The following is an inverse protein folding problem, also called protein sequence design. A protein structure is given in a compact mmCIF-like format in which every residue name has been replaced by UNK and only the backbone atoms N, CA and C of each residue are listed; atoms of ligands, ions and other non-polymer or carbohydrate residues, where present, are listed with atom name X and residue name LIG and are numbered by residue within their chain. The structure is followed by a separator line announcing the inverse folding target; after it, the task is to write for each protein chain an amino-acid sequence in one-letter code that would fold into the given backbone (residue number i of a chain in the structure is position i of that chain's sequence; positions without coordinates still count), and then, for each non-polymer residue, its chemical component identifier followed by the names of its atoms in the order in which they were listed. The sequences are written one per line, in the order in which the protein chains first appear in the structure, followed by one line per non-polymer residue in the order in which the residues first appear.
data_IF_393455951704
#
_entry.id   IF_393455951704
#
_cell.length_a   1.000
_cell.length_b   1.000
_cell.length_c   1.000
_cell.angle_alpha   90.00
_cell.angle_beta   90.00
_cell.angle_gamma   90.00
#
_symmetry.space_group_name_H-M   'P 1'
#
loop_
_entity.id
_entity.type
_entity.pdbx_description
1 polymer ?
#
# COMPACT_ATOMS: atom_id res chain seq x y z
N UNK A 1 25.07 -0.33 47.92
CA UNK A 1 24.15 -0.94 47.24
C UNK A 1 23.49 0.15 45.89
N UNK A 2 23.57 1.08 46.04
CA UNK A 2 23.51 2.65 45.25
C UNK A 2 24.21 2.60 43.63
N UNK A 3 25.98 2.46 44.03
CA UNK A 3 26.23 2.33 42.58
C UNK A 3 26.28 1.26 41.40
N UNK A 4 25.61 0.00 41.87
CA UNK A 4 25.74 -0.95 40.93
C UNK A 4 24.29 -0.67 40.27
N UNK A 5 22.81 0.01 40.74
CA UNK A 5 21.86 -0.06 39.88
C UNK A 5 22.34 1.09 38.61
N UNK A 6 23.19 1.99 39.10
CA UNK A 6 23.44 3.12 38.22
C UNK A 6 24.15 2.86 36.83
N UNK A 7 25.39 1.29 37.15
CA UNK A 7 26.21 1.32 36.87
C UNK A 7 25.20 0.83 35.31
N UNK A 8 24.65 -0.37 36.15
CA UNK A 8 23.66 -1.15 34.98
C UNK A 8 22.64 -0.33 33.99
N UNK A 9 22.24 0.50 34.95
CA UNK A 9 21.49 1.51 34.35
C UNK A 9 22.06 2.35 32.81
N UNK A 10 23.31 2.77 33.04
CA UNK A 10 24.31 3.34 32.29
C UNK A 10 24.93 2.20 30.92
N UNK A 11 25.21 1.41 31.18
CA UNK A 11 25.56 0.32 30.45
C UNK A 11 24.45 -0.28 29.07
N UNK A 12 22.96 -0.57 29.82
CA UNK A 12 22.18 -0.70 29.24
C UNK A 12 21.80 0.47 28.21
N UNK A 13 21.69 1.74 28.69
CA UNK A 13 21.35 2.99 28.13
C UNK A 13 22.36 3.11 26.92
N UNK A 14 23.53 2.66 26.98
CA UNK A 14 24.39 2.81 26.23
C UNK A 14 24.74 1.61 24.98
N UNK A 15 24.31 0.67 25.29
CA UNK A 15 24.16 -0.38 24.58
C UNK A 15 22.71 -0.78 23.64
N UNK A 16 21.83 -0.09 24.38
CA UNK A 16 20.47 0.47 23.32
C UNK A 16 20.85 1.55 22.42
N UNK A 17 21.88 2.85 23.20
CA UNK A 17 22.02 3.87 21.63
C UNK A 17 22.84 3.14 21.03
N UNK A 18 23.85 2.04 21.53
CA UNK A 18 24.75 1.54 20.07
C UNK A 18 24.00 0.28 19.43
N UNK A 19 23.17 -0.17 19.98
CA UNK A 19 21.79 -0.93 18.79
C UNK A 19 21.06 -0.41 18.36
N UNK A 20 20.79 1.18 18.31
CA UNK A 20 19.94 2.14 17.56
C UNK A 20 20.93 2.88 16.77
N UNK A 21 22.24 2.97 17.01
CA UNK A 21 23.53 3.74 16.03
C UNK A 21 23.62 3.08 15.29
N UNK A 22 24.34 1.52 15.39
CA UNK A 22 23.82 0.69 14.81
C UNK A 22 23.30 0.42 13.60
N UNK A 23 21.67 0.25 13.84
CA UNK A 23 20.76 -0.14 13.30
C UNK A 23 20.50 1.44 12.31
N UNK A 24 20.50 2.65 12.99
CA UNK A 24 20.48 3.68 12.30
C UNK A 24 21.70 3.67 11.51
N UNK A 25 23.17 3.58 11.26
CA UNK A 25 24.23 3.71 10.36
C UNK A 25 24.52 2.20 9.48
N UNK A 26 23.64 1.31 9.64
CA UNK A 26 23.64 0.36 8.83
C UNK A 26 22.43 0.12 7.91
N UNK A 27 21.17 1.70 8.47
CA UNK A 27 20.47 1.89 6.94
C UNK A 27 21.05 3.39 6.53
N UNK A 28 21.95 4.00 7.25
CA UNK A 28 22.22 5.17 6.80
C UNK A 28 23.02 4.77 5.00
N UNK A 29 22.53 4.65 4.25
CA UNK A 29 22.45 5.12 2.64
C UNK A 29 20.94 4.69 1.91
N UNK A 30 19.79 5.69 2.74
CA UNK A 30 18.47 5.62 2.14
C UNK A 30 18.53 6.76 1.21
N UNK A 31 17.48 7.00 0.34
CA UNK A 31 17.27 7.96 -0.47
C UNK A 31 15.96 8.47 0.13
N UNK A 32 15.98 10.08 0.31
CA UNK A 32 14.67 10.20 0.76
C UNK A 32 13.47 10.14 -0.14
N UNK A 33 12.21 10.23 0.00
CA UNK A 33 11.52 9.83 -0.80
C UNK A 33 10.03 10.66 -0.67
N UNK A 34 8.78 11.09 -1.72
CA UNK A 34 7.73 11.50 -1.48
C UNK A 34 7.09 10.51 -2.04
N UNK A 35 6.14 9.55 -1.53
CA UNK A 35 5.37 8.74 -2.28
C UNK A 35 3.81 9.47 -2.32
N UNK A 36 3.24 9.24 -3.51
CA UNK A 36 1.81 9.80 -3.64
C UNK A 36 1.37 8.67 -3.79
N UNK A 37 0.56 8.12 -3.08
CA UNK A 37 -0.85 6.93 -3.15
C UNK A 37 -1.82 7.00 -2.81
N UNK A 38 -2.69 6.08 -3.89
CA UNK A 38 -4.21 5.97 -3.88
C UNK A 38 -4.62 4.75 -3.84
N UNK A 39 -5.50 4.23 -3.10
CA UNK A 39 -6.11 2.60 -2.57
C UNK A 39 -7.64 3.11 -3.39
N UNK A 40 -7.86 2.64 -4.53
CA UNK A 40 -9.29 2.40 -4.78
C UNK A 40 -9.73 0.99 -4.82
N UNK A 41 -11.07 1.35 -3.62
CA UNK A 41 -11.80 -0.55 -3.49
C UNK A 41 -12.83 -0.48 -4.71
N UNK A 42 -12.38 -1.98 -5.17
CA UNK A 42 -13.38 -2.55 -5.86
C UNK A 42 -14.99 -2.74 -5.09
N UNK A 43 -15.45 -2.05 -4.88
CA UNK A 43 -16.44 -1.82 -3.64
C UNK A 43 -17.63 -2.87 -4.44
N UNK A 44 -18.66 -2.75 -6.01
CA UNK A 44 -18.97 -3.82 -6.47
C UNK A 44 -18.51 -5.28 -6.03
N UNK A 45 -17.55 -5.65 -6.76
CA UNK A 45 -16.77 -7.27 -5.66
C UNK A 45 -16.50 -7.23 -4.60
N UNK A 46 -16.34 -6.04 -3.41
CA UNK A 46 -16.31 -6.22 -2.41
C UNK A 46 -17.43 -6.88 -1.91
N UNK A 47 -18.80 -5.72 -2.48
CA UNK A 47 -20.35 -6.42 -2.11
C UNK A 47 -20.93 -7.33 -2.19
N UNK A 48 -20.05 -7.97 -3.79
CA UNK A 48 -20.69 -9.43 -3.79
C UNK A 48 -19.80 -10.68 -3.47
N UNK A 49 -18.18 -9.99 -2.55
CA UNK A 49 -17.64 -11.34 -1.80
C UNK A 49 -19.02 -10.96 -0.62
N UNK A 50 -19.39 -10.15 0.41
CA UNK A 50 -20.04 -10.31 1.61
C UNK A 50 -21.25 -10.84 1.17
N UNK A 51 -21.93 -10.56 0.02
CA UNK A 51 -23.38 -11.43 0.05
C UNK A 51 -22.91 -12.60 -0.37
N UNK A 52 -21.90 -13.01 -1.26
CA UNK A 52 -21.57 -14.82 -1.68
C UNK A 52 -21.39 -15.50 -0.03
N UNK A 53 -20.43 -14.84 1.06
CA UNK A 53 -20.09 -15.73 2.02
C UNK A 53 -20.97 -15.41 2.76
N UNK A 54 -22.20 -14.53 3.04
CA UNK A 54 -23.37 -14.81 4.15
C UNK A 54 -24.26 -15.26 3.67
N UNK A 55 -24.93 -15.74 2.07
CA UNK A 55 -25.68 -16.07 1.38
C UNK A 55 -26.92 -15.38 1.25
N UNK A 56 -26.57 -13.86 1.26
CA UNK A 56 -27.70 -12.78 0.89
C UNK A 56 -27.58 -12.46 -0.74
N UNK A 57 -28.69 -11.97 -1.63
CA UNK A 57 -29.37 -11.70 -2.63
C UNK A 57 -28.46 -10.54 -3.13
N UNK A 58 -27.09 -10.99 -3.69
CA UNK A 58 -26.39 -9.53 -4.23
C UNK A 58 -27.27 -8.24 -4.74
N UNK A 59 -28.27 -8.84 -5.42
CA UNK A 59 -28.74 -7.50 -6.47
C UNK A 59 -29.79 -6.97 -5.10
N UNK A 60 -30.37 -7.79 -4.22
CA UNK A 60 -31.05 -6.97 -3.06
C UNK A 60 -29.89 -5.78 -2.19
N UNK A 61 -29.15 -6.25 -2.05
CA UNK A 61 -28.07 -5.60 -0.97
C UNK A 61 -27.58 -4.43 -2.26
N UNK A 62 -27.48 -4.31 -3.24
CA UNK A 62 -27.46 -3.56 -3.85
C UNK A 62 -28.54 -2.25 -4.40
N UNK A 63 -29.88 -2.88 -4.61
CA UNK A 63 -30.56 -2.08 -4.59
C UNK A 63 -31.08 -1.39 -2.96
N UNK A 64 -30.88 -2.01 -2.14
CA UNK A 64 -31.06 -1.73 -0.69
C UNK A 64 -30.07 -0.20 -0.35
N UNK A 65 -29.08 -0.48 -0.85
CA UNK A 65 -27.75 0.72 -0.43
C UNK A 65 -27.81 1.82 -1.46
N UNK A 66 -28.98 2.06 -2.35
CA UNK A 66 -29.19 2.98 -3.08
C UNK A 66 -29.20 4.48 -2.59
N UNK A 67 -30.25 4.43 -1.65
CA UNK A 67 -30.73 5.52 -0.79
C UNK A 67 -30.26 5.68 0.65
N UNK A 68 -29.40 4.74 0.87
CA UNK A 68 -28.55 4.60 1.86
C UNK A 68 -27.73 5.41 2.83
N UNK A 69 -26.99 6.40 3.65
CA UNK A 69 -26.27 7.14 3.92
C UNK A 69 -24.57 6.57 3.76
N UNK A 70 -23.78 6.64 3.18
CA UNK A 70 -22.69 5.37 3.00
C UNK A 70 -21.30 6.74 4.00
N UNK A 71 -20.61 6.02 4.73
CA UNK A 71 -19.45 6.08 4.84
C UNK A 71 -18.23 5.91 4.48
N UNK A 72 -17.91 4.31 4.65
CA UNK A 72 -16.56 4.19 3.15
C UNK A 72 -17.19 4.27 1.74
N UNK A 73 -18.18 3.30 1.39
CA UNK A 73 -19.17 3.22 0.21
C UNK A 73 -18.45 4.25 -0.40
N UNK A 74 -18.07 3.87 -2.00
CA UNK A 74 -17.58 4.76 -3.18
C UNK A 74 -16.47 5.48 -3.10
N UNK A 75 -15.95 5.75 -1.34
CA UNK A 75 -14.80 6.69 -1.16
C UNK A 75 -13.59 5.68 -2.05
N UNK A 76 -12.61 6.55 -2.52
CA UNK A 76 -10.91 6.54 -2.70
C UNK A 76 -10.21 6.75 -1.23
N UNK A 77 -8.94 6.32 -1.12
CA UNK A 77 -7.94 6.77 -0.14
C UNK A 77 -6.71 7.17 -1.08
N UNK A 78 -6.29 8.62 -0.64
CA UNK A 78 -5.24 9.24 -1.01
C UNK A 78 -4.14 9.15 -0.11
N UNK A 79 -3.45 9.06 0.05
CA UNK A 79 -2.14 9.53 0.87
C UNK A 79 -0.64 10.48 0.24
N UNK A 80 0.07 10.85 1.07
CA UNK A 80 0.87 11.55 0.83
C UNK A 80 2.22 11.28 1.84
N UNK A 81 2.89 10.59 1.94
CA UNK A 81 3.88 10.04 2.98
C UNK A 81 5.70 10.76 1.70
N UNK A 82 5.81 11.08 3.46
CA UNK A 82 7.33 12.05 3.10
C UNK A 82 8.54 11.28 3.98
N UNK A 83 9.53 10.82 3.77
CA UNK A 83 10.61 9.45 4.15
C UNK A 83 11.87 10.69 3.86
N UNK A 84 12.11 10.94 5.29
CA UNK A 84 13.64 11.68 5.28
C UNK A 84 14.61 10.41 5.63
N UNK A 85 15.11 10.48 4.99
CA UNK A 85 16.74 9.29 5.16
C UNK A 85 17.63 9.70 6.34
N UNK A 86 17.91 10.77 6.12
CA UNK A 86 18.60 11.20 7.25
C UNK A 86 18.54 11.14 9.14
N UNK A 87 17.39 11.82 9.38
CA UNK A 87 16.42 11.70 10.07
C UNK A 87 15.80 10.29 10.59
N UNK A 88 15.13 9.39 9.58
CA UNK A 88 14.24 8.53 9.60
C UNK A 88 13.19 8.92 9.82
N UNK A 89 12.64 9.77 9.76
CA UNK A 89 11.28 10.65 9.78
C UNK A 89 10.68 10.13 8.70
N UNK A 90 9.36 9.29 9.43
CA UNK A 90 8.02 9.46 8.08
C UNK A 90 7.40 10.21 8.47
N UNK A 91 6.33 10.75 7.53
CA UNK A 91 5.71 11.63 7.74
C UNK A 91 4.18 11.11 6.98
N UNK A 92 3.07 10.87 7.44
CA UNK A 92 2.16 10.28 6.24
C UNK A 92 0.63 11.73 6.23
N UNK A 93 0.71 12.01 5.23
CA UNK A 93 -0.50 12.91 5.01
C UNK A 93 -1.95 12.41 4.71
N UNK A 94 -3.22 11.92 5.36
CA UNK A 94 -4.25 11.66 4.75
C UNK A 94 -5.00 12.10 4.29
N UNK A 95 -5.49 12.80 3.05
CA UNK A 95 -6.68 13.13 2.53
C UNK A 95 -8.31 13.12 3.13
N UNK A 96 -8.11 11.84 2.87
CA UNK A 96 -9.48 11.36 3.67
C UNK A 96 -9.78 12.07 5.24
N UNK A 97 -8.74 11.98 5.80
CA UNK A 97 -9.10 12.43 7.30
C UNK A 97 -8.61 13.98 7.53
N UNK A 98 -8.01 14.33 6.30
CA UNK A 98 -7.11 16.27 6.52
C UNK A 98 -6.51 16.37 7.29
N UNK A 99 -5.88 15.40 7.70
CA UNK A 99 -4.36 15.73 8.75
C UNK A 99 -4.01 14.49 8.29
N UNK A 100 -2.24 14.73 9.25
CA UNK A 100 -1.17 13.87 9.49
C UNK A 100 -1.90 12.73 10.94
N UNK A 101 -1.39 11.60 9.76
CA UNK A 101 -1.65 9.98 10.54
C UNK A 101 0.06 9.10 10.94
N UNK A 102 -0.74 7.95 11.66
CA UNK A 102 0.47 7.59 12.20
C UNK A 102 0.82 5.99 10.95
N UNK A 103 -0.26 5.61 10.18
CA UNK A 103 -0.29 4.95 9.63
C UNK A 103 -0.97 5.21 8.38
N UNK A 104 -0.93 3.94 7.40
CA UNK A 104 -1.95 4.41 5.86
C UNK A 104 -3.29 3.49 6.46
N UNK A 105 -3.85 3.12 7.18
CA UNK A 105 -4.71 2.67 7.49
C UNK A 105 -6.18 3.64 7.79
N UNK A 106 -7.15 2.65 6.85
CA UNK A 106 -8.67 3.40 7.35
C UNK A 106 -9.67 2.28 7.76
N UNK A 107 -10.04 2.71 9.09
CA UNK A 107 -10.83 1.89 9.68
C UNK A 107 -12.33 2.40 9.52
N UNK A 108 -13.48 1.99 8.65
CA UNK A 108 -14.73 2.11 9.20
C UNK A 108 -15.92 1.29 8.96
N UNK A 109 -17.31 2.10 8.96
CA UNK A 109 -18.29 0.39 8.40
C UNK A 109 -18.23 1.28 6.69
N UNK A 110 -18.79 0.26 5.81
CA UNK A 110 -19.54 0.25 4.14
C UNK A 110 -20.70 1.66 4.82
N UNK A 111 -21.46 1.98 5.74
CA UNK A 111 -22.57 2.15 5.49
C UNK A 111 -22.97 2.61 6.89
N UNK A 112 -23.42 4.03 7.16
CA UNK A 112 -23.99 4.26 8.37
C UNK A 112 -25.21 3.63 8.64
N UNK A 113 -24.95 2.77 9.97
CA UNK A 113 -26.33 2.03 10.51
C UNK A 113 -27.65 2.01 10.24
N UNK A 114 -28.05 2.12 9.33
CA UNK A 114 -29.46 2.35 8.05
C UNK A 114 -29.71 0.89 7.45
N UNK A 115 -28.68 -0.22 8.09
CA UNK A 115 -28.39 -1.35 7.27
C UNK A 115 -29.36 -2.48 8.44
N UNK A 116 -28.94 -2.54 10.25
CA UNK A 116 -29.19 -3.11 10.81
C UNK A 116 -29.96 -4.02 10.91
N UNK A 117 -31.32 -3.47 10.93
CA UNK A 117 -32.56 -4.36 10.44
C UNK A 117 -32.72 -5.52 9.29
N UNK A 118 -32.29 -4.68 8.17
CA UNK A 118 -32.45 -5.49 6.79
C UNK A 118 -31.27 -6.57 7.02
N UNK A 119 -29.99 -6.10 7.70
CA UNK A 119 -29.04 -7.46 7.22
C UNK A 119 -28.06 -7.64 8.69
N UNK A 120 -28.93 -8.08 9.67
CA UNK A 120 -28.39 -8.50 11.47
C UNK A 120 -27.55 -9.26 11.03
N UNK A 121 -26.01 -9.06 11.81
CA UNK A 121 -24.95 -9.60 11.68
C UNK A 121 -23.97 -9.19 10.66
N UNK A 122 -24.31 -9.10 9.85
CA UNK A 122 -23.59 -8.71 8.29
C UNK A 122 -22.48 -8.00 8.53
N UNK A 123 -21.24 -8.43 7.47
CA UNK A 123 -20.30 -7.53 7.35
C UNK A 123 -20.39 -6.33 6.79
N UNK A 124 -21.83 -6.39 6.10
CA UNK A 124 -21.96 -4.98 5.44
C UNK A 124 -21.74 -3.83 6.59
N UNK A 125 -22.50 -4.17 7.79
CA UNK A 125 -22.76 -3.61 9.27
C UNK A 125 -21.64 -3.55 10.12
N UNK A 126 -20.03 -4.28 9.69
CA UNK A 126 -19.41 -4.19 10.68
C UNK A 126 -18.02 -3.03 10.15
N UNK A 127 -16.97 -3.26 10.69
CA UNK A 127 -15.98 -2.63 10.43
C UNK A 127 -15.30 -3.24 9.18
N UNK A 128 -14.56 -2.46 8.15
CA UNK A 128 -13.55 -2.60 7.18
C UNK A 128 -12.51 -1.84 7.17
N UNK A 129 -11.38 -2.53 7.03
CA UNK A 129 -10.24 -2.25 7.48
C UNK A 129 -9.68 -2.25 5.60
N UNK A 130 -8.81 -0.86 5.66
CA UNK A 130 -8.21 -0.26 4.11
C UNK A 130 -6.88 0.03 4.35
N UNK A 131 -6.23 -0.84 3.77
CA UNK A 131 -4.87 -0.47 3.73
C UNK A 131 -4.06 -0.78 2.70
N UNK A 132 -2.51 -0.35 2.50
CA UNK A 132 -2.32 -0.78 0.44
C UNK A 132 -1.84 -1.99 0.81
N UNK A 133 -1.58 -2.46 1.60
CA UNK A 133 -0.92 -3.75 1.91
C UNK A 133 -2.23 -5.18 2.10
N UNK A 134 -3.50 -4.88 2.14
CA UNK A 134 -4.76 -5.20 2.49
C UNK A 134 -5.70 -4.87 2.54
N UNK A 135 -7.04 -5.38 2.37
CA UNK A 135 -8.18 -4.76 2.83
C UNK A 135 -9.29 -6.56 3.48
N UNK A 136 -9.72 -5.96 4.20
CA UNK A 136 -10.21 -7.07 5.50
C UNK A 136 -11.59 -6.89 6.61
N UNK A 137 -12.27 -7.41 6.98
CA UNK A 137 -12.65 -7.47 7.90
C UNK A 137 -12.76 -7.77 9.47
N UNK A 138 -11.76 -7.19 10.09
CA UNK A 138 -11.25 -7.55 11.45
C UNK A 138 -13.15 -8.17 11.84
N UNK A 139 -12.89 -9.28 12.38
CA UNK A 139 -13.75 -10.23 13.53
C UNK A 139 -13.36 -9.76 14.83
N UNK A 140 -13.82 -8.27 15.32
CA UNK A 140 -13.39 -8.25 17.04
C UNK A 140 -12.45 -8.32 17.79
N UNK A 141 -11.05 -8.43 17.01
CA UNK A 141 -9.88 -8.78 17.83
C UNK A 141 -9.55 -7.37 18.60
N UNK A 142 -10.01 -7.10 19.41
CA UNK A 142 -9.45 -6.21 20.41
C UNK A 142 -8.48 -5.43 20.56
N UNK A 143 -7.18 -5.53 19.57
CA UNK A 143 -6.10 -5.46 19.81
C UNK A 143 -6.06 -4.78 18.37
N UNK A 144 -7.03 -4.90 17.08
CA UNK A 144 -7.36 -4.08 15.81
C UNK A 144 -6.30 -4.89 15.04
N UNK A 145 -5.56 -5.92 15.59
CA UNK A 145 -4.80 -7.01 14.58
C UNK A 145 -5.80 -7.61 13.11
N UNK A 146 -5.16 -8.03 12.18
CA UNK A 146 -6.52 -8.62 11.39
C UNK A 146 -5.58 -9.95 11.33
N UNK A 147 -6.47 -11.75 11.52
CA UNK A 147 -5.82 -12.74 10.87
C UNK A 147 -5.90 -12.82 9.67
N UNK A 148 -4.93 -13.39 8.95
CA UNK A 148 -5.01 -14.08 7.18
C UNK A 148 -6.53 -14.41 6.79
N UNK A 149 -7.14 -15.07 7.69
CA UNK A 149 -8.74 -15.54 7.19
C UNK A 149 -9.29 -14.24 7.16
N UNK A 150 -9.16 -12.82 7.65
CA UNK A 150 -10.27 -11.83 7.67
C UNK A 150 -9.46 -11.23 6.44
N UNK A 151 -8.51 -11.24 5.57
CA UNK A 151 -8.03 -10.22 4.69
C UNK A 151 -9.06 -10.70 2.98
N UNK A 152 -9.90 -9.83 2.91
CA UNK A 152 -10.66 -10.26 1.44
C UNK A 152 -9.62 -10.41 0.32
N UNK A 153 -8.55 -9.48 0.73
CA UNK A 153 -7.38 -9.29 -0.42
C UNK A 153 -6.04 -8.68 -0.05
N UNK A 154 -5.26 -8.76 -0.76
CA UNK A 154 -3.40 -8.69 -0.20
C UNK A 154 -2.81 -7.90 -1.80
N UNK A 155 -2.04 -7.10 -1.53
CA UNK A 155 -1.01 -6.69 -2.54
C UNK A 155 0.26 -6.45 -1.43
N UNK A 156 1.64 -7.15 -1.77
CA UNK A 156 2.89 -7.02 -1.09
C UNK A 156 3.67 -5.15 -1.23
N UNK A 157 2.44 -4.38 -0.55
CA UNK A 157 3.00 -3.07 -0.73
C UNK A 157 4.19 -2.52 -0.37
N UNK A 158 4.83 -3.08 0.55
CA UNK A 158 6.41 -2.77 1.36
C UNK A 158 7.40 -3.53 0.28
N UNK A 159 7.41 -4.67 0.05
CA UNK A 159 8.05 -5.33 -1.36
C UNK A 159 7.88 -4.78 -2.35
N UNK A 160 6.93 -3.70 -3.18
CA UNK A 160 6.96 -3.48 -4.05
C UNK A 160 7.44 -2.14 -3.90
N UNK A 161 7.11 -0.95 -2.76
CA UNK A 161 8.09 -0.02 -2.55
C UNK A 161 9.49 -0.17 -2.51
N UNK A 162 9.97 -0.92 -1.88
CA UNK A 162 11.29 -1.55 -1.28
C UNK A 162 12.09 -1.67 -3.07
N UNK A 163 11.28 -2.52 -3.87
CA UNK A 163 11.81 -2.83 -5.38
C UNK A 163 12.00 -1.62 -5.92
N UNK A 164 11.19 -0.86 -6.09
CA UNK A 164 11.28 0.64 -6.45
C UNK A 164 12.41 1.63 -5.80
N UNK A 165 12.73 1.77 -4.47
CA UNK A 165 14.03 2.09 -3.80
C UNK A 165 15.05 1.63 -4.03
N UNK A 166 15.00 0.59 -4.52
CA UNK A 166 16.41 -0.65 -5.02
C UNK A 166 16.39 -0.15 -6.41
N UNK A 167 15.63 -0.11 -6.73
CA UNK A 167 15.87 0.20 -8.30
C UNK A 167 16.31 1.68 -8.95
N UNK A 168 15.60 2.60 -8.48
CA UNK A 168 16.38 4.17 -7.95
C UNK A 168 17.65 4.77 -7.77
N UNK A 169 18.17 3.51 -6.82
CA UNK A 169 19.39 3.33 -6.10
C UNK A 169 20.25 2.92 -7.17
N UNK A 170 20.53 2.22 -7.91
CA UNK A 170 20.82 0.98 -8.77
C UNK A 170 20.71 2.29 -10.42
N UNK A 171 20.28 2.82 -10.79
CA UNK A 171 20.35 3.43 -11.83
C UNK A 171 19.37 4.56 -12.01
N UNK A 172 19.35 5.40 -11.19
CA UNK A 172 18.62 6.76 -10.92
C UNK A 172 18.28 7.37 -12.01
N UNK A 173 16.88 8.01 -11.04
CA UNK A 173 15.77 8.32 -12.07
C UNK A 173 14.70 7.51 -12.56
N UNK A 174 15.00 5.81 -12.48
CA UNK A 174 14.40 4.89 -12.82
C UNK A 174 13.15 4.09 -12.52
N UNK A 175 12.70 5.06 -11.08
CA UNK A 175 11.53 4.77 -10.36
C UNK A 175 10.29 4.98 -11.19
N UNK A 176 10.30 6.03 -12.04
CA UNK A 176 8.99 6.18 -12.63
C UNK A 176 9.21 5.38 -14.27
N UNK A 177 9.33 4.25 -14.20
CA UNK A 177 10.11 3.81 -15.70
C UNK A 177 8.71 2.64 -15.62
N UNK A 178 8.26 2.25 -16.72
CA UNK A 178 7.41 1.03 -17.24
C UNK A 178 8.22 -0.21 -16.65
N UNK A 179 7.41 -1.03 -15.97
CA UNK A 179 8.38 -2.48 -15.45
C UNK A 179 7.90 -3.13 -16.55
N UNK A 180 8.32 -4.28 -16.97
CA UNK A 180 7.93 -5.11 -18.15
C UNK A 180 8.23 -6.35 -17.72
N UNK A 181 9.37 -7.02 -16.76
CA UNK A 181 9.21 -7.79 -15.44
C UNK A 181 9.80 -7.81 -14.63
N UNK A 182 9.47 -8.44 -13.38
CA UNK A 182 9.76 -8.35 -11.76
C UNK A 182 11.15 -9.09 -11.68
N UNK A 183 11.28 -8.97 -10.89
CA UNK A 183 11.65 -9.88 -9.73
C UNK A 183 11.13 -11.19 -9.48
N UNK A 184 11.52 -12.44 -9.50
CA UNK A 184 10.98 -13.70 -9.64
C UNK A 184 9.61 -13.51 -8.01
N UNK A 185 10.48 -13.42 -7.42
CA UNK A 185 10.23 -13.67 -5.76
C UNK A 185 8.30 -12.80 -5.90
N UNK A 186 8.80 -11.48 -6.41
CA UNK A 186 7.33 -10.38 -6.55
C UNK A 186 6.53 -11.07 -7.50
N UNK A 187 6.93 -11.73 -8.34
CA UNK A 187 5.89 -12.23 -9.72
C UNK A 187 4.97 -13.66 -9.15
N UNK A 188 6.16 -14.15 -8.08
CA UNK A 188 5.22 -15.23 -7.19
C UNK A 188 4.24 -14.99 -6.53
N UNK A 189 4.38 -13.65 -5.85
CA UNK A 189 3.52 -13.07 -5.03
C UNK A 189 2.28 -12.21 -6.04
N UNK A 190 2.56 -12.09 -7.02
CA UNK A 190 1.35 -11.49 -8.00
C UNK A 190 0.56 -12.47 -8.16
N UNK A 191 1.38 -14.00 -8.71
CA UNK A 191 0.20 -14.84 -8.97
C UNK A 191 -0.64 -15.07 -7.79
N UNK A 192 0.10 -15.54 -6.35
CA UNK A 192 -0.45 -16.04 -5.17
C UNK A 192 -1.22 -14.77 -5.15
N UNK A 193 -1.26 -13.26 -4.94
CA UNK A 193 -2.49 -12.40 -4.82
C UNK A 193 -3.56 -12.41 -5.99
N UNK A 194 -2.95 -12.57 -7.36
CA UNK A 194 -3.69 -12.74 -8.33
C UNK A 194 -3.87 -10.94 -8.44
N UNK A 195 -2.54 -10.47 -8.69
CA UNK A 195 -2.22 -8.82 -8.79
C UNK A 195 -2.08 -8.99 -10.33
N UNK A 196 -2.52 -8.05 -10.83
CA UNK A 196 -1.85 -7.34 -12.45
C UNK A 196 -1.44 -5.54 -12.01
N UNK A 197 -0.70 -6.09 -12.74
CA UNK A 197 0.28 -4.44 -12.86
C UNK A 197 -0.27 -3.81 -14.05
N UNK A 198 -0.87 -2.86 -13.88
CA UNK A 198 -1.35 -2.14 -14.58
C UNK A 198 -0.44 -0.75 -15.51
N UNK A 199 0.36 -0.58 -16.55
CA UNK A 199 0.84 0.36 -17.38
C UNK A 199 0.43 1.21 -18.16
N UNK A 200 -0.80 1.05 -17.97
CA UNK A 200 -1.69 2.04 -18.73
C UNK A 200 -1.86 3.23 -18.61
N UNK A 201 -1.58 3.84 -17.67
CA UNK A 201 -1.08 5.07 -17.53
C UNK A 201 0.74 5.96 -17.77
N UNK A 202 0.43 5.62 -18.89
CA UNK A 202 1.76 6.41 -19.89
C UNK A 202 1.79 7.49 -19.29
N UNK A 203 2.81 8.54 -19.04
CA UNK A 203 3.08 9.80 -19.13
C UNK A 203 3.08 10.33 -20.66
N UNK A 204 2.14 10.74 -20.93
CA UNK A 204 1.96 11.38 -22.15
C UNK A 204 1.15 13.01 -21.55
N UNK A 205 2.33 14.19 -21.28
CA UNK A 205 2.31 15.23 -20.79
C UNK A 205 1.64 16.13 -21.61
N UNK A 206 0.58 15.37 -23.18
CA UNK A 206 -0.37 15.94 -24.03
C UNK A 206 -1.66 15.38 -24.07
N UNK A 207 -1.68 13.95 -23.63
CA UNK A 207 -2.78 13.28 -23.83
C UNK A 207 -3.03 12.44 -25.00
N UNK A 208 -2.15 12.41 -26.00
CA UNK A 208 -1.87 11.24 -26.96
C UNK A 208 -1.31 10.40 -26.31
N UNK A 209 -1.78 9.20 -27.09
CA UNK A 209 -0.88 7.50 -26.56
C UNK A 209 0.05 7.54 -27.58
N UNK A 210 1.39 8.30 -27.08
CA UNK A 210 2.75 8.02 -27.94
C UNK A 210 2.59 6.15 -27.95
N UNK A 211 3.25 5.51 -29.53
CA UNK A 211 3.16 4.52 -29.53
C UNK A 211 3.95 3.68 -27.86
N UNK A 212 3.31 2.86 -27.50
CA UNK A 212 4.37 2.01 -26.54
C UNK A 212 6.26 1.68 -26.95
N UNK A 213 6.76 2.55 -26.58
CA UNK A 213 8.31 2.13 -26.88
C UNK A 213 8.90 0.46 -26.32
N UNK A 214 9.32 0.45 -27.33
CA UNK A 214 9.98 -1.13 -27.35
C UNK A 214 11.23 -1.52 -26.40
N UNK A 215 12.17 -0.50 -26.40
CA UNK A 215 13.34 -0.27 -25.86
C UNK A 215 13.22 -0.44 -25.08
N UNK A 216 14.18 -1.81 -24.46
CA UNK A 216 14.35 -1.88 -22.58
C UNK A 216 15.92 -1.63 -22.46
N UNK A 217 16.27 -0.87 -20.71
CA UNK A 217 17.09 -0.75 -20.49
C UNK A 217 18.24 -1.99 -20.39
N UNK A 218 19.47 -1.43 -20.51
CA UNK A 218 20.24 -2.53 -20.81
C UNK A 218 21.74 -2.50 -19.50
N UNK A 219 20.87 -2.46 -18.68
CA UNK A 219 22.03 -2.45 -17.11
C UNK A 219 22.14 -3.63 -16.44
N UNK A 220 23.62 -3.86 -16.43
CA UNK A 220 24.16 -5.56 -15.66
C UNK A 220 22.84 -5.59 -14.65
N UNK A 221 22.81 -5.03 -13.45
CA UNK A 221 22.17 -4.70 -12.36
C UNK A 221 20.70 -5.69 -13.06
N UNK A 222 19.79 -4.87 -13.69
CA UNK A 222 18.38 -5.57 -14.12
C UNK A 222 18.95 -7.20 -14.36
N UNK A 223 19.83 -7.16 -15.53
CA UNK A 223 20.10 -8.63 -15.61
C UNK A 223 20.36 -9.65 -15.03
N UNK A 224 21.08 -9.42 -13.93
CA UNK A 224 21.25 -9.91 -12.55
C UNK A 224 20.48 -10.12 -12.07
N UNK A 225 19.10 -9.53 -11.78
CA UNK A 225 18.11 -9.43 -10.49
C UNK A 225 16.65 -10.14 -11.25
N UNK A 226 16.79 -10.44 -13.12
CA UNK A 226 15.86 -10.82 -13.86
C UNK A 226 14.70 -9.48 -14.38
N UNK A 227 14.78 -8.43 -13.95
CA UNK A 227 14.34 -7.53 -13.96
C UNK A 227 14.27 -7.03 -15.70
N UNK A 228 12.98 -6.81 -16.19
CA UNK A 228 12.96 -5.77 -17.62
C UNK A 228 12.22 -4.66 -17.09
N UNK A 229 12.67 -3.73 -17.99
CA UNK A 229 12.34 -1.95 -17.94
C UNK A 229 12.28 -1.42 -19.61
N UNK A 230 11.08 -0.95 -19.77
CA UNK A 230 11.19 -0.32 -21.04
C UNK A 230 11.46 1.10 -20.60
N UNK A 231 12.56 2.00 -21.92
CA UNK A 231 12.61 3.21 -22.06
C UNK A 231 11.29 4.11 -21.76
N UNK A 232 10.46 3.91 -20.89
CA UNK A 232 9.19 4.60 -21.28
C UNK A 232 9.06 5.17 -19.41
N UNK A 233 8.07 5.96 -19.52
CA UNK A 233 7.91 6.77 -18.06
C UNK A 233 6.77 6.53 -18.09
N UNK A 234 6.05 6.29 -16.52
CA UNK A 234 4.45 6.33 -16.61
C UNK A 234 4.35 7.20 -15.36
N UNK A 235 3.21 7.92 -15.60
CA UNK A 235 2.82 8.49 -14.74
C UNK A 235 2.64 7.91 -12.76
N UNK A 236 1.46 6.58 -13.26
CA UNK A 236 1.50 6.08 -11.85
C UNK A 236 1.77 4.27 -12.26
N UNK A 237 2.78 3.90 -11.37
CA UNK A 237 2.88 2.47 -11.09
C UNK A 237 1.21 2.21 -10.66
N UNK A 238 0.46 1.23 -11.16
CA UNK A 238 -0.62 0.53 -10.64
C UNK A 238 -1.16 -0.88 -10.45
N UNK A 239 -1.34 -1.79 -9.18
CA UNK A 239 -1.03 -2.39 -8.90
C UNK A 239 -2.67 -3.17 -8.67
N UNK A 240 -3.54 -4.06 -9.23
CA UNK A 240 -4.62 -4.27 -8.91
C UNK A 240 -4.60 -5.76 -8.64
N UNK A 241 -5.81 -6.22 -7.99
CA UNK A 241 -6.46 -7.45 -7.54
C UNK A 241 -7.89 -7.68 -7.71
N UNK A 242 -8.51 -8.00 -7.52
CA UNK A 242 -10.13 -8.31 -7.82
C UNK A 242 -11.30 -7.37 -6.49
N UNK A 243 -10.03 -7.09 -5.91
CA UNK A 243 -10.56 -6.13 -4.56
C UNK A 243 -10.44 -4.64 -4.36
N UNK A 244 -9.22 -4.29 -4.53
CA UNK A 244 -8.52 -2.94 -4.81
C UNK A 244 -7.78 -2.94 -5.56
N UNK A 245 -7.53 -1.62 -6.17
CA UNK A 245 -6.40 -1.65 -6.68
C UNK A 245 -5.61 -0.25 -6.06
N UNK A 246 -4.02 -0.30 -5.92
CA UNK A 246 -2.66 0.78 -5.48
C UNK A 246 -2.51 1.54 -6.66
N UNK A 247 -2.39 3.00 -6.47
CA UNK A 247 -1.45 3.51 -7.60
C UNK A 247 -0.79 4.74 -7.13
N UNK A 248 0.96 4.65 -7.42
CA UNK A 248 1.36 5.77 -6.38
C UNK A 248 2.70 6.15 -7.53
N UNK A 249 3.01 7.57 -7.26
CA UNK A 249 4.16 7.68 -7.97
C UNK A 249 5.08 7.87 -6.34
N UNK A 250 6.37 8.04 -7.07
CA UNK A 250 7.88 8.16 -6.04
C UNK A 250 8.75 8.86 -6.93
N UNK A 251 8.66 9.84 -5.85
CA UNK A 251 9.89 11.47 -6.20
C UNK A 251 11.17 11.00 -5.39
N UNK A 252 12.06 10.84 -6.04
CA UNK A 252 13.12 10.69 -4.78
C UNK A 252 14.15 11.94 -4.98
N UNK A 253 14.71 12.32 -3.31
CA UNK A 253 15.27 13.68 -3.54
C UNK A 253 16.54 13.36 -2.94
N UNK A 254 17.40 13.63 -3.51
CA UNK A 254 18.93 13.78 -2.32
C UNK A 254 18.95 14.69 -1.93
N UNK A 255 19.45 15.00 -0.40
CA UNK A 255 19.58 15.84 0.57
C UNK A 255 21.17 16.50 0.53
#
# INVERSE_FOLDING_TARGET
MEYFILFIAIVYFTYEIRTIKEYITKKRNNHSYKLGLTILPNWIEIIKKISNDENLSFEKVLNDIKNIKKDLYRKNFTFTIFYNSLSGIEQIWSKYNTDFVNDLEIIGTLFSSDLDDSYPDSNLNNFITINPSYIGFPNVLPDNSLLEEEKIGEIPFDEIIDFFIKLDRNLSDSSMYQIKKFPKELEDQFKKYNIEYDSSASDDRRGLQDEPKKDLFDFKYLKENGIEIYKQRIRYHTFKNPYYSISFDIEFFNN
#
